data_IF_077598438517
#
_entry.id   IF_077598438517
#
_cell.length_a   1.000
_cell.length_b   1.000
_cell.length_c   1.000
_cell.angle_alpha   90.00
_cell.angle_beta   90.00
_cell.angle_gamma   90.00
#
_symmetry.space_group_name_H-M   'P 1'
#
loop_
_entity.id
_entity.type
_entity.pdbx_description
1 polymer ?
#
# COMPACT_ATOMS: atom_id res chain seq x y z
N UNK A 1 17.31 -5.78 18.20
CA UNK A 1 16.01 -5.28 17.38
C UNK A 1 14.89 -4.44 18.54
N UNK A 2 14.69 -4.63 19.44
CA UNK A 2 14.01 -4.03 20.48
C UNK A 2 14.27 -2.15 20.39
N UNK A 3 15.71 -1.77 20.37
CA UNK A 3 15.79 -0.36 20.42
C UNK A 3 15.16 0.44 18.88
N UNK A 4 15.28 -0.41 17.89
CA UNK A 4 15.03 0.37 16.25
C UNK A 4 14.00 0.56 16.27
N UNK A 5 13.00 -0.35 16.96
CA UNK A 5 11.37 -0.23 16.54
C UNK A 5 11.02 0.52 17.72
N UNK A 6 11.58 1.02 19.14
CA UNK A 6 11.32 2.11 19.92
C UNK A 6 11.77 3.43 19.27
N UNK A 7 12.93 3.72 18.33
CA UNK A 7 13.36 4.52 18.21
C UNK A 7 11.94 5.19 16.50
N UNK A 8 11.71 4.24 16.15
CA UNK A 8 10.70 4.47 14.79
C UNK A 8 9.00 5.09 15.45
N UNK A 9 8.65 4.01 16.88
CA UNK A 9 7.45 4.10 17.38
C UNK A 9 7.29 5.71 17.82
N UNK A 10 8.57 6.01 18.39
CA UNK A 10 9.04 7.42 18.71
C UNK A 10 9.05 8.57 17.98
N UNK A 11 9.09 8.52 16.60
CA UNK A 11 9.04 8.88 15.24
C UNK A 11 7.72 9.23 14.80
N UNK A 12 7.25 8.09 14.48
CA UNK A 12 5.75 8.43 14.03
C UNK A 12 4.72 9.07 14.88
N UNK A 13 4.96 8.21 16.81
CA UNK A 13 4.22 9.95 17.52
C UNK A 13 4.39 11.23 17.86
N UNK A 14 6.02 11.19 17.26
CA UNK A 14 6.09 12.80 16.78
C UNK A 14 5.56 13.50 15.75
N UNK A 15 5.56 12.63 14.45
CA UNK A 15 4.75 13.36 13.39
C UNK A 15 3.63 13.42 13.92
N UNK A 16 2.81 12.35 14.02
CA UNK A 16 1.40 12.03 14.35
C UNK A 16 0.83 13.25 15.26
N UNK A 17 1.91 13.77 16.22
CA UNK A 17 1.17 15.46 16.66
C UNK A 17 1.30 16.16 15.68
N UNK A 18 2.01 16.49 14.47
CA UNK A 18 2.38 17.51 13.88
C UNK A 18 0.99 17.50 12.55
N UNK A 19 0.19 16.66 12.78
CA UNK A 19 -0.64 16.30 11.59
C UNK A 19 -2.23 16.70 11.87
N UNK A 20 -2.90 17.00 10.94
CA UNK A 20 -4.26 17.15 10.79
C UNK A 20 -4.60 15.97 11.22
N UNK A 21 -6.29 15.95 12.25
CA UNK A 21 -7.31 15.00 12.21
C UNK A 21 -7.73 14.26 11.60
N UNK A 22 -7.56 14.96 10.58
CA UNK A 22 -8.19 13.94 9.05
C UNK A 22 -6.98 13.20 8.30
N UNK A 23 -6.02 13.69 8.48
CA UNK A 23 -4.38 13.06 8.15
C UNK A 23 -4.54 11.66 8.38
N UNK A 24 -4.06 11.70 10.18
CA UNK A 24 -4.02 10.39 11.12
C UNK A 24 -4.81 9.63 10.90
N UNK A 25 -6.32 10.27 10.58
CA UNK A 25 -7.63 9.22 10.40
C UNK A 25 -7.24 8.08 9.08
N UNK A 26 -6.48 9.12 7.77
CA UNK A 26 -6.48 8.44 6.18
C UNK A 26 -4.87 7.50 6.96
N UNK A 27 -4.22 7.76 7.88
CA UNK A 27 -3.06 6.73 8.04
C UNK A 27 -3.52 5.62 8.81
N UNK A 28 -4.50 6.15 9.38
CA UNK A 28 -4.95 4.45 10.56
C UNK A 28 -5.78 3.88 9.63
N UNK A 29 -6.47 4.53 8.14
CA UNK A 29 -7.35 3.94 7.49
C UNK A 29 -6.61 2.58 6.81
N UNK A 30 -4.93 3.43 6.14
CA UNK A 30 -4.51 2.46 5.58
C UNK A 30 -3.97 1.45 6.19
N UNK A 31 -3.17 1.74 7.51
CA UNK A 31 -2.95 0.62 8.37
C UNK A 31 -3.65 -0.46 8.58
N UNK A 32 -5.18 -0.01 8.90
CA UNK A 32 -5.63 -0.91 9.31
C UNK A 32 -6.25 -2.45 7.66
N UNK A 33 -5.63 -1.35 6.72
CA UNK A 33 -6.36 -1.83 5.57
C UNK A 33 -4.67 -3.34 4.97
N UNK A 34 -3.47 -2.58 5.61
CA UNK A 34 -2.41 -3.17 5.68
C UNK A 34 -2.73 -4.18 6.55
N UNK A 35 -3.22 -4.42 7.54
CA UNK A 35 -3.38 -5.16 8.94
C UNK A 35 -4.28 -6.56 8.11
N UNK A 36 -5.03 -5.73 7.19
CA UNK A 36 -6.46 -6.95 6.33
C UNK A 36 -5.95 -7.99 5.75
N UNK A 37 -4.96 -6.88 4.55
CA UNK A 37 -4.49 -7.80 3.70
C UNK A 37 -3.11 -9.04 4.12
N UNK A 38 -2.83 -8.35 4.92
CA UNK A 38 -1.82 -9.87 5.81
C UNK A 38 -2.42 -10.95 6.76
N UNK A 39 -3.50 -10.35 7.36
CA UNK A 39 -4.10 -11.61 8.14
C UNK A 39 -5.43 -12.13 7.41
N UNK A 40 -6.23 -12.33 6.19
CA UNK A 40 -7.50 -12.32 5.65
C UNK A 40 -6.95 -13.10 4.09
N UNK A 41 -5.70 -12.40 3.50
CA UNK A 41 -5.36 -12.42 1.86
C UNK A 41 -3.96 -13.35 2.12
N UNK A 42 -3.87 -13.32 3.01
CA UNK A 42 -2.27 -13.87 3.13
C UNK A 42 -0.90 -13.12 2.71
N UNK A 43 -1.13 -11.97 2.49
CA UNK A 43 -0.04 -11.07 1.37
C UNK A 43 0.88 -10.41 2.68
N UNK A 44 1.21 -11.50 3.34
CA UNK A 44 2.69 -10.87 4.37
C UNK A 44 3.94 -10.31 3.63
N UNK A 45 4.74 -9.97 4.23
CA UNK A 45 6.41 -9.57 3.84
C UNK A 45 7.08 -10.84 3.03
N UNK A 46 6.65 -12.11 3.22
CA UNK A 46 7.08 -13.13 2.27
C UNK A 46 6.87 -12.82 0.68
N UNK A 47 5.28 -12.88 0.65
CA UNK A 47 4.34 -12.58 -0.35
C UNK A 47 4.99 -11.35 -1.11
N UNK A 48 4.77 -10.11 -0.25
CA UNK A 48 5.45 -8.77 -1.11
C UNK A 48 6.86 -9.07 -1.60
N UNK A 49 7.57 -10.12 -1.16
CA UNK A 49 8.91 -9.77 -1.97
C UNK A 49 9.07 -10.83 -3.04
N UNK A 50 7.97 -11.67 -2.99
CA UNK A 50 7.98 -12.26 -4.10
C UNK A 50 7.67 -11.38 -5.43
N UNK A 51 7.21 -10.00 -5.11
CA UNK A 51 6.63 -9.23 -6.33
C UNK A 51 7.61 -7.90 -6.94
N UNK A 52 8.68 -8.34 -7.81
CA UNK A 52 10.05 -7.42 -7.64
C UNK A 52 9.70 -6.59 -8.74
N UNK A 53 8.92 -6.88 -9.60
CA UNK A 53 8.83 -6.01 -11.16
C UNK A 53 8.09 -5.07 -11.01
N UNK A 54 7.63 -4.01 -9.54
CA UNK A 54 6.47 -3.13 -9.39
C UNK A 54 5.20 -3.62 -9.16
N UNK A 55 4.92 -4.95 -9.10
CA UNK A 55 3.01 -5.53 -9.53
C UNK A 55 2.53 -4.72 -8.23
N UNK A 56 3.13 -4.49 -6.74
CA UNK A 56 1.99 -3.70 -5.74
C UNK A 56 2.15 -2.45 -5.87
N UNK A 57 3.27 -1.47 -6.57
CA UNK A 57 3.16 -0.55 -7.27
C UNK A 57 1.98 -0.16 -8.31
N UNK A 58 1.91 -0.82 -8.98
CA UNK A 58 1.09 -0.90 -10.26
C UNK A 58 -0.39 -1.47 -9.81
N UNK A 59 -0.49 -2.19 -8.81
CA UNK A 59 -1.93 -2.61 -8.09
C UNK A 59 -2.06 -1.28 -7.42
N UNK A 60 -1.38 -0.37 -6.53
CA UNK A 60 -1.03 0.60 -5.61
C UNK A 60 -1.77 1.83 -6.53
N UNK A 61 -1.03 1.91 -8.00
CA UNK A 61 -1.84 2.93 -8.93
C UNK A 61 -3.10 2.72 -9.39
N UNK A 62 -3.43 0.81 -9.64
CA UNK A 62 -5.02 0.84 -10.43
C UNK A 62 -6.02 0.94 -9.36
N UNK A 63 -6.23 0.67 -8.00
CA UNK A 63 -6.71 1.05 -6.47
C UNK A 63 -6.88 2.61 -6.58
N UNK A 64 -5.84 3.51 -6.93
CA UNK A 64 -5.79 4.82 -6.93
C UNK A 64 -6.55 5.76 -8.05
N UNK A 65 -6.86 4.87 -9.15
CA UNK A 65 -7.73 5.11 -10.69
C UNK A 65 -9.31 4.59 -10.16
N UNK A 66 -9.09 3.66 -9.51
CA UNK A 66 -10.73 3.16 -9.35
C UNK A 66 -11.19 4.38 -8.76
N UNK A 67 -10.44 4.74 -7.00
CA UNK A 67 -11.22 6.14 -6.42
C UNK A 67 -11.26 7.36 -6.96
N UNK A 68 -10.21 7.63 -8.32
CA UNK A 68 -10.76 8.73 -9.07
C UNK A 68 -12.41 8.72 -9.49
N UNK A 69 -12.45 7.37 -9.92
CA UNK A 69 -14.03 7.23 -10.55
C UNK A 69 -15.24 7.33 -9.93
N UNK A 70 -15.62 8.29 -9.14
CA UNK A 70 -16.77 9.13 -8.13
C UNK A 70 -17.97 9.41 -8.52
N UNK A 71 -17.94 9.40 -10.13
CA UNK A 71 -19.21 9.24 -10.84
C UNK A 71 -19.41 8.66 -11.97
N UNK A 72 -19.84 7.62 -12.34
CA UNK A 72 -19.90 7.08 -13.49
C UNK A 72 -19.12 7.20 -14.49
N UNK A 73 -17.95 6.47 -14.32
CA UNK A 73 -17.52 5.20 -15.21
C UNK A 73 -17.10 6.22 -16.23
N UNK A 74 -16.07 7.35 -16.89
CA UNK A 74 -15.08 7.18 -17.63
C UNK A 74 -14.84 6.22 -18.27
N UNK A 75 -15.32 5.04 -19.14
CA UNK A 75 -14.45 4.30 -19.70
C UNK A 75 -12.98 3.66 -19.47
N UNK A 76 -12.46 5.30 -20.02
CA UNK A 76 -10.92 5.21 -19.96
C UNK A 76 -10.43 5.20 -18.66
N UNK A 77 -10.85 5.47 -17.38
CA UNK A 77 -10.90 5.26 -15.92
C UNK A 77 -10.50 3.48 -16.06
N UNK A 78 -11.86 3.21 -16.17
CA UNK A 78 -11.83 1.52 -15.83
C UNK A 78 -10.72 0.97 -16.79
N UNK A 79 -10.77 1.04 -17.69
CA UNK A 79 -9.38 0.68 -19.06
C UNK A 79 -8.07 0.68 -18.05
N UNK A 80 -7.32 2.16 -17.29
CA UNK A 80 -5.99 2.29 -17.43
C UNK A 80 -6.15 1.43 -15.90
N UNK A 81 -7.34 1.38 -14.89
CA UNK A 81 -7.15 0.37 -13.95
C UNK A 81 -6.87 -1.16 -14.32
N UNK A 82 -7.64 -1.11 -15.25
CA UNK A 82 -7.52 -2.94 -15.77
C UNK A 82 -5.85 -3.05 -16.18
N UNK A 83 -5.49 -2.07 -17.39
CA UNK A 83 -3.97 -2.24 -17.60
C UNK A 83 -2.89 -1.86 -16.60
N UNK A 84 -3.49 -0.91 -15.85
CA UNK A 84 -2.16 -1.27 -14.44
C UNK A 84 -2.47 -2.11 -13.53
N UNK A 85 -3.72 -3.09 -13.52
CA UNK A 85 -3.74 -4.77 -12.40
C UNK A 85 -2.49 -5.38 -13.23
N UNK A 86 -1.67 -5.61 -12.41
CA UNK A 86 -0.73 -6.65 -12.52
C UNK A 86 -0.77 -8.11 -12.50
N UNK A 87 -1.87 -8.82 -11.95
CA UNK A 87 -2.56 -10.05 -12.32
C UNK A 87 -4.31 -10.02 -12.76
N UNK A 88 -4.60 -11.38 -12.38
CA UNK A 88 -5.61 -11.76 -12.93
C UNK A 88 -6.55 -10.91 -12.97
N UNK A 89 -7.55 -10.39 -13.54
CA UNK A 89 -8.07 -8.89 -13.66
C UNK A 89 -9.62 -9.17 -12.85
N UNK A 90 -10.04 -10.63 -12.53
CA UNK A 90 -11.05 -11.01 -11.47
C UNK A 90 -10.55 -11.15 -9.69
N UNK A 91 -9.11 -10.50 -9.59
CA UNK A 91 -8.49 -10.79 -8.31
C UNK A 91 -8.67 -9.09 -7.49
N UNK A 92 -9.20 -8.34 -8.76
CA UNK A 92 -9.07 -6.93 -8.46
C UNK A 92 -10.51 -6.91 -7.77
N UNK A 93 -10.68 -6.58 -6.41
CA UNK A 93 -12.09 -5.96 -5.81
C UNK A 93 -12.18 -4.82 -5.68
N UNK A 94 -12.49 -3.73 -6.79
CA UNK A 94 -13.09 -2.55 -6.52
C UNK A 94 -13.87 -2.48 -5.92
N UNK A 95 -13.75 -1.09 -4.76
CA UNK A 95 -15.15 -0.50 -4.37
C UNK A 95 -15.22 1.14 -4.09
N UNK A 96 -15.67 1.35 -3.24
CA UNK A 96 -15.71 2.98 -3.16
C UNK A 96 -14.98 3.61 -3.36
N UNK A 97 -14.76 5.25 -3.29
CA UNK A 97 -13.49 5.82 -3.63
C UNK A 97 -13.03 5.91 -2.20
N UNK A 98 -13.07 5.67 -1.21
CA UNK A 98 -12.49 6.35 0.09
C UNK A 98 -11.78 4.80 0.50
N UNK A 99 -12.31 3.44 0.11
CA UNK A 99 -11.93 2.26 0.21
C UNK A 99 -11.33 1.44 -0.86
N UNK A 100 -11.30 2.35 -1.59
CA UNK A 100 -9.93 2.29 -2.85
C UNK A 100 -9.01 2.98 -2.68
N UNK A 101 -8.70 4.31 -2.04
CA UNK A 101 -7.63 4.97 -1.23
C UNK A 101 -7.27 4.21 -0.47
N UNK A 102 -7.83 3.51 0.85
CA UNK A 102 -7.03 2.38 1.52
C UNK A 102 -6.22 1.33 1.27
N UNK A 103 -6.68 0.53 -0.34
CA UNK A 103 -6.06 -0.12 0.01
C UNK A 103 -5.19 0.01 -1.55
N UNK A 104 -4.97 0.88 -2.05
CA UNK A 104 -3.80 1.64 -2.63
C UNK A 104 -3.33 2.48 -1.91
N UNK A 105 -3.07 3.13 -0.62
CA UNK A 105 -2.02 3.15 0.06
C UNK A 105 -1.56 1.87 0.80
N UNK A 106 -1.98 0.69 0.98
CA UNK A 106 -2.03 -0.48 1.66
C UNK A 106 -0.69 -0.90 0.56
N UNK A 107 -1.18 -0.86 -0.63
CA UNK A 107 -0.40 -1.68 -1.65
C UNK A 107 0.81 -0.65 -1.81
N UNK A 108 1.14 0.73 -1.51
CA UNK A 108 1.93 1.65 -1.70
C UNK A 108 2.69 1.36 -0.57
N UNK A 109 2.48 0.85 0.70
CA UNK A 109 3.31 0.69 2.19
C UNK A 109 3.63 -0.60 1.81
N UNK A 110 3.52 -1.79 1.51
CA UNK A 110 3.27 -2.99 0.87
C UNK A 110 5.44 -2.85 0.12
N UNK A 111 5.02 -2.08 -1.23
CA UNK A 111 6.15 -2.20 -1.98
C UNK A 111 7.43 -1.24 -1.26
N UNK A 112 6.90 0.08 -0.70
CA UNK A 112 7.67 0.34 0.37
C UNK A 112 8.53 -0.21 1.33
N UNK A 113 8.17 -0.56 2.02
CA UNK A 113 8.25 -1.65 2.74
C UNK A 113 9.24 -2.85 1.96
N UNK A 114 9.00 -3.45 0.72
CA UNK A 114 9.61 -4.53 0.46
C UNK A 114 11.07 -4.08 -0.77
N UNK A 115 10.89 -2.28 -1.04
CA UNK A 115 12.13 -1.40 -1.03
C UNK A 115 12.75 -1.37 0.00
N UNK A 116 12.84 -0.92 0.86
CA UNK A 116 13.43 -0.87 2.13
C UNK A 116 14.18 -2.51 2.82
N UNK A 117 13.45 -3.52 2.47
CA UNK A 117 13.69 -5.03 2.96
C UNK A 117 15.41 -5.20 2.13
N UNK A 118 14.68 -4.79 0.98
CA UNK A 118 15.87 -5.21 -0.56
C UNK A 118 16.75 -4.51 -0.47
N UNK A 119 16.80 -3.12 0.47
CA UNK A 119 17.77 -1.87 0.20
C UNK A 119 18.39 -1.67 1.73
N UNK A 120 18.33 -2.98 2.74
CA UNK A 120 19.37 -3.38 3.70
C UNK A 120 20.42 -4.25 3.35
N UNK A 121 21.61 -4.41 2.95
CA UNK A 121 22.20 -5.21 2.51
C UNK A 121 23.03 -5.58 4.16
N UNK A 122 22.86 -6.81 4.68
CA UNK A 122 24.06 -7.37 5.51
C UNK A 122 25.21 -7.34 4.42
N UNK A 123 26.33 -7.02 4.63
CA UNK A 123 27.99 -7.14 4.80
C UNK A 123 27.88 -7.49 2.97
N UNK A 124 28.35 -6.63 2.44
CA UNK A 124 29.18 -6.46 1.11
C UNK A 124 30.13 -5.61 1.32
N UNK A 125 32.07 -6.31 1.48
CA UNK A 125 33.18 -5.53 1.60
C UNK A 125 33.28 -5.60 0.23
N UNK A 126 33.92 -4.60 -0.66
CA UNK A 126 34.96 -3.71 -1.20
C UNK A 126 34.98 -2.76 -0.97
#
# INVERSE_FOLDING_TARGET
MAAMTDDITADILGLAVQLPEADLQALLLIGRERVRQINAEGYDTDHDDEHQKGELALAAAAFAVDAANRSASSARTRQIADDLWPWSPCDRKPADAQRNMEKAGACGVAELARIIRASKPGAIGV
#
